data_IF_300014396839
#
_entry.id   IF_300014396839
#
_cell.length_a   1.000
_cell.length_b   1.000
_cell.length_c   1.000
_cell.angle_alpha   90.00
_cell.angle_beta   90.00
_cell.angle_gamma   90.00
#
_symmetry.space_group_name_H-M   'P 1'
#
loop_
_entity.id
_entity.type
_entity.pdbx_description
1 polymer ?
#
# COMPACT_ATOMS: atom_id res chain seq x y z
N UNK A 1 16.92 -2.05 2.60
CA UNK A 1 16.64 -2.08 1.34
C UNK A 1 17.20 -1.49 0.51
N UNK A 2 17.24 -1.92 -1.10
CA UNK A 2 18.26 -1.17 -1.95
C UNK A 2 17.20 -0.64 -3.19
N UNK A 3 17.44 0.61 -2.85
CA UNK A 3 16.37 1.39 -4.36
C UNK A 3 16.77 0.69 -5.24
N UNK A 4 15.45 0.81 -6.42
CA UNK A 4 15.80 0.45 -8.20
C UNK A 4 15.07 1.26 -8.67
N UNK A 5 14.72 2.52 -8.25
CA UNK A 5 14.30 3.40 -8.88
C UNK A 5 14.23 4.75 -8.59
N UNK A 6 14.52 6.00 -9.22
CA UNK A 6 14.81 6.91 -8.91
C UNK A 6 12.89 8.08 -8.22
N UNK A 7 12.20 6.83 -8.26
CA UNK A 7 11.15 7.80 -7.80
C UNK A 7 10.93 7.56 -6.27
N UNK A 8 9.80 8.73 -5.71
CA UNK A 8 9.38 8.85 -4.39
C UNK A 8 9.07 7.71 -3.95
N UNK A 9 7.82 7.38 -4.62
CA UNK A 9 6.69 6.16 -4.93
C UNK A 9 7.47 4.72 -4.18
N UNK A 10 8.81 4.81 -4.49
CA UNK A 10 9.58 3.30 -4.10
C UNK A 10 9.69 3.35 -2.49
N UNK A 11 9.66 4.27 -1.85
CA UNK A 11 9.66 4.28 -0.53
C UNK A 11 8.35 3.48 0.28
N UNK A 12 7.52 3.97 -0.51
CA UNK A 12 6.15 3.55 0.28
C UNK A 12 6.33 1.86 0.09
N UNK A 13 6.54 0.89 -1.08
CA UNK A 13 6.46 -0.39 -0.42
C UNK A 13 7.50 -1.04 0.13
N UNK A 14 9.20 0.01 0.50
CA UNK A 14 9.57 -0.32 1.03
C UNK A 14 9.49 -0.36 2.47
N UNK A 15 8.70 1.19 2.78
CA UNK A 15 8.13 1.10 4.36
C UNK A 15 7.50 -0.03 4.68
N UNK A 16 6.18 0.05 3.97
CA UNK A 16 5.33 -1.42 4.00
C UNK A 16 5.96 -2.87 4.69
N UNK A 17 7.00 -2.86 4.06
CA UNK A 17 7.80 -4.40 3.98
C UNK A 17 8.46 -4.25 5.68
N UNK A 18 9.18 -3.05 5.59
CA UNK A 18 9.75 -2.98 6.84
C UNK A 18 8.90 -3.41 8.02
N UNK A 19 7.73 -2.68 8.16
CA UNK A 19 6.83 -2.95 9.06
C UNK A 19 5.43 -4.39 8.95
N UNK A 20 5.99 -5.05 8.10
CA UNK A 20 4.71 -6.40 7.75
C UNK A 20 5.83 -7.59 8.75
N UNK A 21 4.83 -7.96 9.72
CA UNK A 21 5.02 -9.05 10.52
C UNK A 21 4.02 -9.53 10.17
N UNK A 22 3.13 -10.41 8.95
CA UNK A 22 2.55 -11.08 8.43
C UNK A 22 0.95 -10.40 8.85
N UNK A 23 0.72 -9.41 8.80
CA UNK A 23 -0.39 -8.75 8.18
C UNK A 23 -0.25 -7.23 7.63
N UNK A 24 -0.30 -7.87 6.57
CA UNK A 24 -0.43 -6.48 5.42
C UNK A 24 -1.62 -5.10 6.14
N UNK A 25 -2.68 -5.28 6.61
CA UNK A 25 -3.24 -4.26 7.33
C UNK A 25 -2.56 -3.26 7.93
N UNK A 26 -1.97 -4.02 8.99
CA UNK A 26 -0.89 -3.53 10.31
C UNK A 26 -0.01 -2.71 9.85
N UNK A 27 0.50 -3.24 8.62
CA UNK A 27 2.01 -3.30 7.81
C UNK A 27 1.54 -1.43 7.16
N UNK A 28 0.42 -1.82 6.61
CA UNK A 28 0.37 -0.49 5.96
C UNK A 28 -0.03 0.70 6.74
N UNK A 29 -0.99 -0.07 7.83
CA UNK A 29 -1.34 1.16 8.97
C UNK A 29 -0.66 1.90 9.72
N UNK A 30 0.77 1.40 9.51
CA UNK A 30 2.16 1.70 10.38
C UNK A 30 2.86 2.61 9.16
N UNK A 31 2.99 2.03 8.49
CA UNK A 31 3.61 2.96 7.31
C UNK A 31 2.86 4.48 7.02
N UNK A 32 1.80 4.03 6.63
CA UNK A 32 0.87 5.87 6.54
C UNK A 32 1.13 6.43 8.02
N UNK A 33 0.91 6.61 8.75
CA UNK A 33 1.61 6.95 9.86
C UNK A 33 3.07 8.01 9.40
N UNK A 34 3.66 7.58 9.01
CA UNK A 34 4.98 8.40 8.12
C UNK A 34 4.90 9.00 6.97
N UNK A 35 3.77 8.69 6.10
CA UNK A 35 3.49 9.39 4.88
C UNK A 35 3.02 10.75 5.05
N UNK A 36 3.57 11.92 4.62
CA UNK A 36 2.80 12.97 4.11
C UNK A 36 2.04 12.99 3.25
N UNK A 37 1.75 14.52 2.67
CA UNK A 37 0.87 14.60 1.44
C UNK A 37 -0.36 13.93 0.92
N UNK A 38 -0.62 13.70 -0.38
CA UNK A 38 -1.79 13.29 -0.57
C UNK A 38 -1.47 12.51 -1.81
N UNK A 39 -2.21 11.06 -1.49
CA UNK A 39 -2.03 9.69 -2.34
C UNK A 39 -3.21 8.90 -2.44
N UNK A 40 -3.29 8.08 -3.46
CA UNK A 40 -4.34 6.99 -3.29
C UNK A 40 -3.27 5.75 -4.13
N UNK A 41 -3.25 4.90 -3.03
CA UNK A 41 -2.84 3.48 -2.96
C UNK A 41 -3.68 1.98 -2.99
N UNK A 42 -2.85 1.62 -4.08
CA UNK A 42 -3.28 -0.48 -4.10
C UNK A 42 -2.21 -1.09 -3.68
N UNK A 43 -2.48 -1.31 -2.39
CA UNK A 43 -1.46 -2.49 -2.30
C UNK A 43 -2.20 -4.04 -2.03
N UNK A 44 -1.06 -4.76 -2.84
CA UNK A 44 -1.02 -6.35 -2.85
C UNK A 44 0.55 -6.68 -2.35
N UNK A 45 0.11 -8.04 -1.47
CA UNK A 45 1.43 -8.80 -1.10
C UNK A 45 1.63 -10.01 -1.49
N UNK A 46 2.16 -10.62 -1.77
CA UNK A 46 2.38 -12.01 -2.29
C UNK A 46 2.09 -13.44 -0.91
N UNK A 47 2.36 -12.83 0.24
CA UNK A 47 2.34 -13.67 1.44
C UNK A 47 0.59 -13.52 1.82
N UNK A 48 -0.21 -12.54 0.98
CA UNK A 48 -1.56 -12.58 1.13
C UNK A 48 -2.47 -12.35 -0.14
N UNK A 49 -2.11 -13.22 -1.05
CA UNK A 49 -2.80 -13.31 -2.05
C UNK A 49 -4.12 -12.50 -2.53
N UNK A 50 -5.05 -13.23 -1.32
CA UNK A 50 -6.57 -12.95 -1.50
C UNK A 50 -6.53 -11.77 -0.93
N UNK A 51 -5.64 -10.61 -0.64
CA UNK A 51 -5.94 -9.23 0.00
C UNK A 51 -5.84 -8.49 -0.91
N UNK A 52 -6.31 -7.41 -1.21
CA UNK A 52 -5.74 -5.86 -1.89
C UNK A 52 -6.18 -5.07 -0.49
N UNK A 53 -5.68 -3.98 -0.39
CA UNK A 53 -5.49 -2.87 0.81
C UNK A 53 -5.58 -1.77 -0.10
N UNK A 54 -6.77 -0.96 -0.46
CA UNK A 54 -6.57 0.60 -0.68
C UNK A 54 -6.49 1.61 0.13
N UNK A 55 -6.30 2.65 0.31
CA UNK A 55 -5.85 3.68 1.12
C UNK A 55 -6.20 5.20 -0.17
N UNK A 56 -6.37 6.15 0.53
CA UNK A 56 -6.55 7.19 0.22
C UNK A 56 -6.26 8.20 0.96
N UNK A 57 -5.65 9.28 0.92
CA UNK A 57 -5.67 10.83 1.20
C UNK A 57 -5.56 11.89 0.70
N UNK A 58 -6.77 12.56 0.67
CA UNK A 58 -6.97 13.69 -0.11
C UNK A 58 -6.98 13.79 -1.59
N UNK A 59 -6.76 12.55 -2.31
CA UNK A 59 -6.91 11.84 -3.50
C UNK A 59 -7.98 11.40 -3.64
N UNK A 60 -8.93 11.31 -4.75
CA UNK A 60 -10.06 9.76 -4.76
C UNK A 60 -9.88 8.86 -4.74
N UNK A 61 -10.40 8.15 -5.10
CA UNK A 61 -10.16 6.41 -5.03
C UNK A 61 -11.66 5.70 -4.72
N UNK A 62 -11.82 5.02 -6.41
CA UNK A 62 -13.18 4.73 -6.65
C UNK A 62 -12.83 2.91 -6.74
N UNK A 63 -13.95 2.13 -5.99
CA UNK A 63 -13.65 0.68 -5.83
C UNK A 63 -15.05 0.41 -6.70
N UNK A 64 -14.73 -0.36 -8.26
CA UNK A 64 -15.63 -1.02 -8.56
C UNK A 64 -16.13 -2.59 -7.88
N UNK A 65 -17.43 -2.93 -7.83
CA UNK A 65 -18.19 -4.14 -7.66
C UNK A 65 -18.78 -5.10 -8.66
N UNK A 66 -17.60 -5.97 -9.53
CA UNK A 66 -18.14 -6.67 -10.59
C UNK A 66 -18.47 -8.10 -9.84
N UNK A 67 -19.36 -8.82 -10.19
CA UNK A 67 -19.77 -9.86 -9.99
C UNK A 67 -19.88 -10.81 -11.55
N UNK A 68 -18.47 -11.66 -11.28
CA UNK A 68 -18.57 -13.06 -12.95
C UNK A 68 -17.60 -12.35 -13.87
N UNK A 69 -17.31 -10.86 -13.93
CA UNK A 69 -16.03 -10.46 -14.60
C UNK A 69 -14.60 -11.08 -14.25
#
# INVERSE_FOLDING_TARGET
YTFKSETDTEVIPNLIDYYYEGDLFKAVTKALKKLEGSYALGVVCKNEPDKLIAVRKECPLIVGLGKGE
#
